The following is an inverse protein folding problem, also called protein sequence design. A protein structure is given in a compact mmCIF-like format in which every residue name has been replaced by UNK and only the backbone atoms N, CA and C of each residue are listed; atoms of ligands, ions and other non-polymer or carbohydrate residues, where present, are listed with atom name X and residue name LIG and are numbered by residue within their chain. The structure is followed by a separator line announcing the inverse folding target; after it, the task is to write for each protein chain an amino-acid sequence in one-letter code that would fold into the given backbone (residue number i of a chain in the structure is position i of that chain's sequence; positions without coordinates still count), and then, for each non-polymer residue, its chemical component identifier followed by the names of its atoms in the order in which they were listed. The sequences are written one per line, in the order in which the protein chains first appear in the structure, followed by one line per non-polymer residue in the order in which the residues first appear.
data_IF_031952108074
#
_entry.id   IF_031952108074
#
_cell.length_a   1.000
_cell.length_b   1.000
_cell.length_c   1.000
_cell.angle_alpha   90.00
_cell.angle_beta   90.00
_cell.angle_gamma   90.00
#
_symmetry.space_group_name_H-M   'P 1'
#
loop_
_entity.id
_entity.type
_entity.pdbx_description
1 polymer ?
#
# COMPACT_ATOMS: atom_id res chain seq x y z
N UNK A 1 29.83 -32.61 33.48
CA UNK A 1 30.88 -31.90 34.48
C UNK A 1 31.61 -30.89 33.27
N UNK A 2 31.32 -29.59 33.03
CA UNK A 2 32.42 -28.74 32.52
C UNK A 2 32.24 -27.18 33.53
N UNK A 3 33.35 -26.99 34.10
CA UNK A 3 32.51 -25.67 34.81
C UNK A 3 33.58 -24.93 34.39
N UNK A 4 33.60 -23.59 35.04
CA UNK A 4 34.12 -22.18 34.47
C UNK A 4 33.51 -20.97 33.52
N UNK A 5 33.36 -19.89 33.78
CA UNK A 5 33.22 -19.07 34.96
C UNK A 5 32.41 -17.86 34.75
N UNK A 6 31.61 -16.99 35.45
CA UNK A 6 30.97 -15.86 34.80
C UNK A 6 31.48 -14.70 36.16
N UNK A 7 32.37 -13.93 36.20
CA UNK A 7 33.24 -12.99 36.68
C UNK A 7 32.31 -12.19 37.45
N UNK A 8 32.15 -11.91 38.71
CA UNK A 8 31.40 -11.07 39.75
C UNK A 8 32.13 -9.66 39.40
N UNK A 9 31.43 -8.44 40.00
CA UNK A 9 31.74 -7.39 40.67
C UNK A 9 31.97 -6.46 39.61
N UNK A 10 30.99 -4.66 39.76
CA UNK A 10 30.90 -4.58 40.99
C UNK A 10 29.82 -3.34 41.58
N UNK A 11 29.61 -3.10 42.04
CA UNK A 11 28.06 -2.24 42.91
C UNK A 11 28.46 -0.27 42.39
N UNK A 12 27.49 0.05 42.59
CA UNK A 12 27.07 1.83 43.03
C UNK A 12 26.13 2.05 42.41
N UNK A 13 24.88 2.21 42.47
CA UNK A 13 24.08 2.83 43.30
C UNK A 13 24.22 4.50 43.96
N UNK A 14 23.67 5.17 43.01
CA UNK A 14 22.81 6.36 43.59
C UNK A 14 21.31 7.22 42.92
N UNK A 15 20.53 7.01 44.17
CA UNK A 15 19.23 7.77 44.00
C UNK A 15 19.24 9.09 44.52
N UNK A 16 18.12 9.77 44.19
CA UNK A 16 17.55 10.93 45.01
C UNK A 16 17.49 11.89 44.11
N UNK A 17 16.22 13.13 43.78
CA UNK A 17 14.94 13.07 44.60
C UNK A 17 13.68 13.71 43.50
N UNK A 18 12.73 13.51 43.63
CA UNK A 18 11.36 13.74 43.61
C UNK A 18 10.99 15.81 43.51
N UNK A 19 10.29 15.29 42.64
CA UNK A 19 8.80 16.72 42.12
C UNK A 19 7.45 16.36 41.88
N UNK A 20 6.74 16.80 43.28
CA UNK A 20 4.99 16.45 42.56
C UNK A 20 4.20 17.22 41.85
N UNK A 21 3.14 16.24 41.22
CA UNK A 21 1.67 17.31 41.24
C UNK A 21 1.23 18.05 39.45
N UNK A 22 0.27 17.48 39.51
CA UNK A 22 -0.98 17.53 39.44
C UNK A 22 -2.05 16.40 38.86
N UNK A 23 -3.12 15.90 39.34
CA UNK A 23 -3.95 14.89 39.37
C UNK A 23 -5.24 14.95 38.05
N UNK A 24 -5.34 13.77 37.85
CA UNK A 24 -6.93 13.64 37.57
C UNK A 24 -7.09 12.03 36.73
N UNK A 25 -7.83 10.71 36.69
CA UNK A 25 -8.90 10.39 37.79
C UNK A 25 -8.51 8.78 38.10
N UNK A 26 -8.82 8.29 38.60
CA UNK A 26 -9.94 7.18 39.14
C UNK A 26 -10.02 5.63 38.49
N UNK A 27 -9.70 4.66 38.80
CA UNK A 27 -10.47 3.66 39.39
C UNK A 27 -9.65 2.44 39.68
N UNK A 28 -9.19 2.30 41.14
CA UNK A 28 -9.27 0.90 41.49
C UNK A 28 -9.16 -0.75 40.90
N UNK A 29 -8.18 -1.44 41.83
CA UNK A 29 -7.41 -2.49 41.97
C UNK A 29 -9.33 -3.73 42.34
N UNK A 30 -8.83 -4.91 42.35
CA UNK A 30 -8.64 -6.21 42.57
C UNK A 30 -7.80 -7.02 42.22
N UNK A 31 -6.55 -7.46 42.46
CA UNK A 31 -6.37 -8.32 43.22
C UNK A 31 -6.98 -9.79 43.30
N UNK A 32 -6.80 -11.21 42.58
CA UNK A 32 -6.77 -12.46 43.76
C UNK A 32 -6.70 -13.44 43.00
N UNK A 33 -5.52 -13.99 43.31
CA UNK A 33 -5.54 -15.33 43.56
C UNK A 33 -5.41 -16.65 42.02
N UNK A 34 -4.20 -17.30 42.05
CA UNK A 34 -3.62 -18.49 41.12
C UNK A 34 -4.58 -19.84 41.74
N UNK A 35 -4.20 -20.96 41.70
CA UNK A 35 -4.48 -21.41 40.02
C UNK A 35 -5.28 -22.89 39.74
N UNK A 36 -5.63 -23.51 39.03
CA UNK A 36 -6.01 -24.94 38.22
C UNK A 36 -7.42 -24.76 38.43
N UNK A 37 -8.19 -25.00 37.29
CA UNK A 37 -9.30 -26.18 37.26
C UNK A 37 -9.34 -26.16 35.66
N UNK A 38 -9.52 -27.57 35.49
CA UNK A 38 -9.21 -28.44 34.16
C UNK A 38 -9.98 -28.13 33.21
N UNK A 39 -10.04 -28.13 31.87
CA UNK A 39 -10.92 -28.26 30.33
C UNK A 39 -10.19 -28.26 29.43
N UNK A 40 -9.82 -29.07 28.55
CA UNK A 40 -9.39 -29.25 27.64
C UNK A 40 -10.07 -29.33 26.33
N UNK A 41 -9.55 -28.06 25.64
CA UNK A 41 -9.87 -27.37 23.73
C UNK A 41 -9.01 -26.66 23.37
N UNK A 42 -7.93 -27.31 23.00
CA UNK A 42 -6.80 -27.10 22.11
C UNK A 42 -6.83 -28.00 20.97
N UNK A 43 -7.66 -27.76 19.98
CA UNK A 43 -7.13 -28.37 18.64
C UNK A 43 -7.92 -26.67 17.45
N UNK A 44 -7.10 -26.71 16.57
CA UNK A 44 -7.89 -26.35 15.29
C UNK A 44 -8.21 -24.90 15.12
N UNK A 45 -7.05 -24.21 14.75
CA UNK A 45 -7.00 -23.59 13.15
C UNK A 45 -7.98 -22.37 13.36
N UNK A 46 -7.87 -20.70 13.65
CA UNK A 46 -7.94 -19.56 12.61
C UNK A 46 -7.56 -19.80 11.66
N UNK A 47 -8.72 -20.25 10.90
CA UNK A 47 -9.07 -20.08 9.31
C UNK A 47 -10.58 -18.83 9.68
N UNK A 48 -10.10 -17.88 9.40
CA UNK A 48 -11.63 -16.63 9.17
C UNK A 48 -11.09 -15.63 8.81
N UNK A 49 -10.98 -14.83 7.85
CA UNK A 49 -11.28 -13.46 7.43
C UNK A 49 -11.43 -13.19 5.73
N UNK A 50 -12.34 -13.97 5.50
CA UNK A 50 -13.19 -13.65 4.62
C UNK A 50 -14.15 -13.21 5.02
N UNK A 51 -14.76 -12.24 5.51
CA UNK A 51 -15.99 -11.20 4.81
C UNK A 51 -16.15 -10.55 5.97
N UNK A 52 -15.87 -8.69 4.92
CA UNK A 52 -16.85 -7.85 5.20
C UNK A 52 -16.98 -7.21 3.90
N UNK A 53 -17.59 -7.28 3.03
CA UNK A 53 -18.57 -6.80 1.86
C UNK A 53 -19.73 -6.34 2.65
N UNK A 54 -19.82 -4.73 2.84
CA UNK A 54 -21.03 -4.16 3.21
C UNK A 54 -21.55 -3.66 1.96
N UNK A 55 -23.26 -4.21 1.83
CA UNK A 55 -23.82 -3.76 0.48
C UNK A 55 -24.17 -2.08 1.15
N UNK A 56 -23.83 -0.97 0.77
CA UNK A 56 -24.66 0.20 1.02
C UNK A 56 -25.45 0.32 -0.49
N UNK A 57 -26.61 1.07 -0.29
CA UNK A 57 -27.67 0.73 -1.52
C UNK A 57 -27.38 2.04 -2.52
N UNK A 58 -27.43 1.44 -3.61
CA UNK A 58 -27.03 1.94 -4.84
C UNK A 58 -28.11 3.27 -4.96
N UNK A 59 -27.81 4.52 -4.58
CA UNK A 59 -27.95 5.85 -5.16
C UNK A 59 -27.18 6.20 -6.12
N UNK A 60 -27.94 6.00 -7.16
CA UNK A 60 -27.40 6.37 -8.47
C UNK A 60 -27.13 8.31 -8.64
N UNK A 61 -25.97 8.03 -7.56
CA UNK A 61 -25.03 9.24 -7.67
C UNK A 61 -23.81 9.37 -9.23
N UNK A 62 -23.86 10.08 -10.23
CA UNK A 62 -23.40 9.88 -11.10
C UNK A 62 -21.80 10.18 -10.56
N UNK A 63 -21.74 9.33 -10.07
CA UNK A 63 -20.23 9.27 -9.45
C UNK A 63 -18.94 9.48 -10.74
N UNK A 64 -18.34 10.76 -10.21
CA UNK A 64 -17.65 11.36 -10.92
C UNK A 64 -16.28 10.39 -11.02
N UNK A 65 -15.64 9.99 -12.28
CA UNK A 65 -14.84 8.68 -12.52
C UNK A 65 -13.45 9.36 -11.71
N UNK A 66 -12.97 7.91 -11.05
CA UNK A 66 -11.51 8.04 -9.88
C UNK A 66 -10.35 8.30 -10.40
N UNK A 67 -9.13 8.83 -10.57
CA UNK A 67 -8.16 9.25 -10.78
C UNK A 67 -7.69 8.07 -11.98
N UNK A 68 -8.03 6.78 -11.17
CA UNK A 68 -7.62 5.59 -11.75
C UNK A 68 -8.34 5.34 -13.05
N UNK A 69 -10.06 5.50 -12.66
CA UNK A 69 -10.81 5.18 -13.69
C UNK A 69 -10.43 6.07 -14.74
N UNK A 70 -10.13 7.70 -15.06
CA UNK A 70 -9.77 8.55 -15.41
C UNK A 70 -8.29 7.85 -16.50
N UNK A 71 -7.56 7.92 -16.00
CA UNK A 71 -6.26 6.93 -16.54
C UNK A 71 -6.34 5.55 -17.16
N UNK A 72 -7.20 5.10 -16.61
CA UNK A 72 -7.55 3.63 -17.65
C UNK A 72 -8.09 3.74 -18.84
N UNK A 73 -9.38 5.28 -18.66
CA UNK A 73 -9.88 5.34 -19.93
C UNK A 73 -9.02 6.27 -21.12
N UNK A 74 -7.70 7.09 -20.58
CA UNK A 74 -6.74 7.41 -21.50
C UNK A 74 -6.27 5.67 -22.13
N UNK A 75 -5.72 5.52 -21.35
CA UNK A 75 -4.33 3.73 -22.10
C UNK A 75 -6.03 3.44 -23.29
N UNK A 76 -6.98 3.28 -23.21
CA UNK A 76 -7.81 2.58 -23.71
C UNK A 76 -8.13 3.68 -24.41
N UNK A 77 -8.54 4.84 -24.46
CA UNK A 77 -8.29 5.98 -25.96
C UNK A 77 -6.94 5.70 -26.97
N UNK A 78 -6.25 5.83 -26.18
CA UNK A 78 -4.72 5.88 -26.94
C UNK A 78 -4.37 4.24 -27.77
N UNK A 79 -4.66 3.47 -27.24
CA UNK A 79 -4.77 2.14 -27.60
C UNK A 79 -5.64 1.99 -28.68
N UNK A 80 -7.05 2.46 -28.99
CA UNK A 80 -7.41 2.36 -29.66
C UNK A 80 -8.05 3.30 -30.30
N UNK A 81 -7.59 4.71 -30.79
CA UNK A 81 -7.68 5.32 -31.31
C UNK A 81 -7.49 5.16 -32.67
N UNK A 82 -8.47 6.05 -33.39
CA UNK A 82 -8.51 6.03 -35.30
C UNK A 82 -7.89 6.79 -35.76
N UNK A 83 -6.47 7.17 -35.05
CA UNK A 83 -5.85 8.03 -35.88
C UNK A 83 -4.41 8.23 -34.94
N UNK A 84 -3.28 8.58 -35.53
CA UNK A 84 -2.14 9.21 -34.57
C UNK A 84 -2.33 10.22 -34.29
N UNK A 85 -3.15 11.23 -34.59
CA UNK A 85 -3.69 12.67 -34.09
C UNK A 85 -4.75 12.43 -33.10
N UNK A 86 -5.32 11.83 -32.95
CA UNK A 86 -6.26 11.70 -31.97
C UNK A 86 -5.69 11.00 -30.81
N UNK A 87 -4.76 10.06 -31.48
CA UNK A 87 -4.04 9.49 -30.13
C UNK A 87 -3.02 10.29 -29.19
N UNK A 88 -2.33 11.37 -29.80
CA UNK A 88 -1.38 11.90 -29.58
C UNK A 88 -2.57 13.39 -28.63
N UNK A 89 -3.34 13.80 -28.92
CA UNK A 89 -4.58 14.30 -27.77
C UNK A 89 -4.61 13.95 -27.00
N UNK A 90 -4.78 12.58 -26.69
CA UNK A 90 -4.99 11.42 -25.46
C UNK A 90 -3.85 11.54 -24.79
N UNK A 91 -2.82 11.23 -25.09
CA UNK A 91 -1.55 11.32 -24.70
C UNK A 91 -0.90 12.84 -23.94
N UNK A 92 -1.56 13.88 -24.72
CA UNK A 92 -0.93 15.12 -24.20
C UNK A 92 -2.01 15.41 -23.06
N UNK A 93 -3.16 14.98 -22.76
CA UNK A 93 -3.93 14.89 -21.91
C UNK A 93 -4.13 13.98 -20.70
N UNK A 94 -3.67 13.26 -20.69
CA UNK A 94 -2.99 11.87 -19.80
C UNK A 94 -1.57 12.31 -19.51
N UNK A 95 -0.92 12.99 -19.74
CA UNK A 95 0.60 13.48 -19.49
C UNK A 95 0.26 14.60 -18.58
N UNK A 96 -1.15 15.77 -18.89
CA UNK A 96 -1.54 15.98 -17.25
C UNK A 96 -1.81 15.93 -16.37
N UNK A 97 -1.97 14.85 -16.14
CA UNK A 97 -2.50 13.87 -14.88
C UNK A 97 -1.06 13.47 -14.26
N UNK A 98 0.38 13.83 -14.63
CA UNK A 98 1.60 13.46 -14.15
C UNK A 98 2.35 15.00 -13.77
N UNK A 99 3.32 14.82 -12.62
CA UNK A 99 3.61 16.17 -12.19
C UNK A 99 5.16 16.00 -13.16
N UNK A 100 5.58 15.09 -14.12
CA UNK A 100 6.37 15.17 -15.37
C UNK A 100 6.43 14.35 -16.27
N UNK A 101 6.53 13.93 -17.67
CA UNK A 101 6.48 12.99 -18.37
C UNK A 101 7.48 12.33 -18.66
N UNK A 102 8.72 12.22 -17.65
CA UNK A 102 8.89 11.80 -17.49
C UNK A 102 9.41 10.84 -15.66
N UNK A 103 8.08 10.76 -15.14
CA UNK A 103 7.42 9.98 -13.79
C UNK A 103 7.76 8.82 -14.53
N UNK A 104 8.68 8.35 -13.49
CA UNK A 104 8.64 6.70 -13.73
C UNK A 104 7.49 5.49 -13.56
N UNK A 105 7.71 4.51 -14.65
CA UNK A 105 6.53 3.43 -14.37
C UNK A 105 7.19 2.32 -14.37
N UNK A 106 6.37 1.62 -13.27
CA UNK A 106 7.00 0.44 -12.93
C UNK A 106 6.14 -0.70 -13.58
N UNK A 107 6.41 -1.77 -14.00
CA UNK A 107 5.32 -2.72 -14.87
C UNK A 107 5.85 -3.91 -14.23
N UNK A 108 4.78 -4.41 -12.98
CA UNK A 108 5.32 -5.99 -12.44
C UNK A 108 4.79 -7.15 -13.47
N UNK A 109 6.02 -8.06 -13.43
CA UNK A 109 5.35 -9.22 -14.45
C UNK A 109 5.37 -10.78 -13.26
N UNK A 110 5.79 -10.71 -12.18
CA UNK A 110 5.19 -11.50 -11.23
C UNK A 110 5.60 -10.92 -10.18
N UNK A 111 4.73 -11.63 -8.95
CA UNK A 111 5.04 -11.61 -7.49
C UNK A 111 4.83 -12.94 -7.02
N UNK A 112 5.62 -13.54 -5.95
CA UNK A 112 5.58 -14.31 -5.56
C UNK A 112 6.59 -14.48 -4.39
N UNK A 113 6.96 -15.41 -3.29
CA UNK A 113 7.68 -15.74 -2.28
C UNK A 113 8.07 -14.58 -2.04
N UNK A 114 7.66 -13.53 -1.59
CA UNK A 114 8.14 -12.21 -0.91
C UNK A 114 9.06 -11.49 -2.01
N UNK A 115 8.84 -11.68 -3.05
CA UNK A 115 9.71 -11.09 -4.35
C UNK A 115 9.07 -10.28 -5.13
N UNK A 116 9.09 -8.96 -5.84
CA UNK A 116 8.44 -8.55 -6.85
C UNK A 116 9.20 -8.36 -7.92
N UNK A 117 8.91 -9.25 -8.71
CA UNK A 117 9.66 -8.43 -10.55
C UNK A 117 9.35 -7.88 -11.22
N UNK A 118 9.99 -7.07 -11.76
CA UNK A 118 9.57 -5.69 -12.92
C UNK A 118 10.28 -5.69 -14.20
N UNK A 119 9.76 -5.35 -15.12
CA UNK A 119 9.72 -5.35 -16.40
C UNK A 119 11.26 -3.87 -16.01
N UNK A 120 11.51 -3.90 -17.67
CA UNK A 120 12.39 -2.77 -17.64
C UNK A 120 11.48 -1.78 -17.53
N UNK A 121 12.42 -0.76 -16.32
CA UNK A 121 11.74 0.24 -15.92
C UNK A 121 11.61 1.81 -16.67
N UNK A 122 10.09 2.65 -17.35
CA UNK A 122 10.24 3.42 -18.22
C UNK A 122 9.48 4.68 -17.30
N UNK A 123 9.45 5.79 -18.41
CA UNK A 123 9.09 6.60 -18.33
C UNK A 123 7.14 7.08 -18.49
N UNK A 124 6.48 7.35 -18.36
CA UNK A 124 4.87 7.42 -18.77
C UNK A 124 5.09 8.07 -19.49
N UNK A 125 5.39 9.03 -20.44
CA UNK A 125 5.77 9.16 -22.06
C UNK A 125 5.99 8.44 -22.97
N UNK A 126 6.83 7.22 -22.34
CA UNK A 126 7.32 6.44 -23.10
C UNK A 126 6.55 4.81 -23.08
N UNK A 127 5.47 5.23 -21.94
CA UNK A 127 4.94 3.87 -22.23
C UNK A 127 3.40 4.11 -23.12
N UNK A 128 3.04 5.95 -22.71
CA UNK A 128 1.36 5.96 -23.88
C UNK A 128 2.15 6.06 -25.02
N UNK A 129 3.43 6.56 -25.68
CA UNK A 129 3.53 6.19 -26.82
C UNK A 129 3.91 4.69 -26.87
N UNK A 130 4.12 3.47 -26.46
CA UNK A 130 4.29 2.57 -26.34
C UNK A 130 2.85 1.34 -26.72
N UNK A 131 1.66 2.25 -25.81
CA UNK A 131 0.20 1.59 -26.29
C UNK A 131 -0.13 2.27 -27.27
N UNK A 132 -0.06 3.47 -27.76
CA UNK A 132 -0.13 4.12 -29.33
C UNK A 132 0.24 3.47 -30.58
N UNK A 133 1.80 2.73 -30.31
CA UNK A 133 2.41 1.95 -30.99
C UNK A 133 1.92 0.47 -31.57
N UNK A 134 1.61 0.38 -29.87
CA UNK A 134 1.34 -1.51 -30.03
C UNK A 134 -0.27 -1.65 -29.69
N UNK A 135 -1.04 -0.67 -29.97
CA UNK A 135 -2.38 -1.20 -29.87
C UNK A 135 -2.79 -2.13 -28.73
N UNK A 136 -1.98 -1.77 -27.64
CA UNK A 136 -2.41 -3.26 -26.36
C UNK A 136 -2.24 -2.74 -25.21
N UNK A 137 -3.44 -2.25 -24.58
CA UNK A 137 -3.87 -1.82 -23.12
C UNK A 137 -4.89 -3.49 -22.26
N UNK A 138 -3.50 -3.91 -21.71
CA UNK A 138 -3.27 -5.41 -21.18
C UNK A 138 -3.08 -4.97 -19.54
N UNK A 139 -2.20 -3.93 -19.31
CA UNK A 139 -1.85 -3.74 -18.39
C UNK A 139 -2.66 -2.52 -17.28
N UNK A 140 -2.92 -3.04 -15.95
CA UNK A 140 -4.09 -2.80 -14.92
C UNK A 140 -2.76 -1.33 -14.22
N UNK A 141 -4.08 -0.65 -13.68
CA UNK A 141 -3.00 0.23 -12.52
C UNK A 141 -3.16 0.06 -11.55
N UNK A 142 -2.33 -0.44 -10.84
CA UNK A 142 -2.02 -1.24 -9.18
C UNK A 142 -1.86 -0.68 -8.43
N UNK A 143 -0.91 0.82 -8.53
CA UNK A 143 -0.51 2.20 -7.51
C UNK A 143 -0.35 3.23 -8.42
N UNK A 144 -0.57 4.23 -7.76
CA UNK A 144 -0.53 5.56 -8.17
C UNK A 144 0.22 6.20 -6.77
N UNK A 145 1.32 6.87 -7.15
CA UNK A 145 1.95 7.65 -6.29
C UNK A 145 1.88 9.03 -6.41
N UNK A 146 1.41 9.64 -5.26
CA UNK A 146 1.15 11.26 -5.64
C UNK A 146 1.92 12.32 -5.44
N UNK A 147 2.19 13.38 -5.54
CA UNK A 147 3.03 14.49 -5.79
C UNK A 147 2.34 15.25 -4.48
N UNK A 148 2.99 16.56 -4.11
CA UNK A 148 2.20 17.54 -2.98
C UNK A 148 0.98 18.42 -3.63
N UNK A 149 1.25 18.32 -4.62
CA UNK A 149 0.35 18.80 -5.39
C UNK A 149 -0.85 17.40 -6.33
N UNK A 150 -1.01 16.71 -5.92
CA UNK A 150 -2.09 15.67 -6.27
C UNK A 150 -1.87 15.19 -7.87
N UNK A 151 -0.68 15.21 -8.04
CA UNK A 151 0.01 14.75 -9.99
C UNK A 151 0.28 13.64 -9.44
N UNK A 152 0.66 12.83 -10.64
CA UNK A 152 0.92 11.24 -10.53
C UNK A 152 2.68 11.42 -10.56
N UNK A 153 3.66 11.35 -9.44
CA UNK A 153 4.78 10.98 -9.83
C UNK A 153 5.46 9.88 -9.93
N UNK A 154 4.83 8.54 -9.51
CA UNK A 154 5.20 7.19 -10.29
C UNK A 154 3.87 6.24 -10.09
N UNK A 155 4.10 5.43 -11.25
CA UNK A 155 2.83 4.76 -11.27
C UNK A 155 3.38 3.66 -11.54
N UNK A 156 2.75 2.49 -10.66
CA UNK A 156 2.88 1.09 -10.88
C UNK A 156 1.52 0.16 -11.30
N UNK A 157 1.97 -0.20 -12.64
CA UNK A 157 0.64 -1.34 -13.50
C UNK A 157 1.40 -2.92 -13.08
N UNK A 158 0.47 -3.52 -13.33
CA UNK A 158 1.12 -5.31 -13.44
C UNK A 158 -0.06 -5.97 -14.99
N UNK A 159 0.27 -6.70 -15.54
CA UNK A 159 -0.01 -7.47 -16.38
C UNK A 159 -0.72 -8.61 -15.83
#
# INVERSE_FOLDING_TARGET
MRKLQFNTSMVALLALIIGFSSCKNKKKTSEISDPQEVKAQIEQELGDDDQEQEEQPERKVSKEPTKTQKLDNYFGAIANAPSTASANSSIREALGMFSSPDAPVLIVIYRGDGSTDYDEPTTIRRYLEYLKDTKNDKAEVEEMVMDDYGRIKELVLKK
#
